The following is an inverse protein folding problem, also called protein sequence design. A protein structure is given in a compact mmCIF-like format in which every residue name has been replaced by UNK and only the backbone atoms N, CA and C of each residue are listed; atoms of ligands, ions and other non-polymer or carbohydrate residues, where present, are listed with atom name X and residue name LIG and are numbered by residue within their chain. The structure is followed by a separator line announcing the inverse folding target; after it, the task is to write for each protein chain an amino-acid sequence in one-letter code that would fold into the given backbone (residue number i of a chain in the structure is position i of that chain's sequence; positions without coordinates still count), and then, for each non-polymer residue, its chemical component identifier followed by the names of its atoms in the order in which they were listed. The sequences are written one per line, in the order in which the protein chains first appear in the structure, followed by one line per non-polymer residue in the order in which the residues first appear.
data_IF_369311826958
#
_entry.id   IF_369311826958
#
_cell.length_a   1.000
_cell.length_b   1.000
_cell.length_c   1.000
_cell.angle_alpha   90.00
_cell.angle_beta   90.00
_cell.angle_gamma   90.00
#
_symmetry.space_group_name_H-M   'P 1'
#
loop_
_entity.id
_entity.type
_entity.pdbx_description
1 polymer ?
#
# COMPACT_ATOMS: atom_id res chain seq x y z
N UNK A 1 3.44 9.05 13.28
CA UNK A 1 3.13 7.84 13.45
C UNK A 1 1.96 7.33 12.79
N UNK A 2 1.82 6.02 11.46
CA UNK A 2 0.94 5.29 11.08
C UNK A 2 -0.16 5.01 12.02
N UNK A 3 -1.22 5.23 12.50
CA UNK A 3 -1.89 4.13 13.17
C UNK A 3 -1.98 3.28 13.27
N UNK A 4 -2.06 2.20 13.90
CA UNK A 4 -2.37 0.49 14.36
C UNK A 4 -3.61 0.52 13.46
N UNK A 5 -3.97 -0.54 12.19
CA UNK A 5 -5.05 -1.01 11.77
C UNK A 5 -5.86 -1.95 12.86
N UNK A 6 -7.01 -2.36 13.07
CA UNK A 6 -7.72 -3.40 13.95
C UNK A 6 -8.15 -4.34 13.12
N UNK A 7 -7.55 -5.59 13.92
CA UNK A 7 -8.35 -6.85 12.72
C UNK A 7 -9.83 -6.96 12.88
N UNK A 8 -10.37 -7.32 11.55
CA UNK A 8 -11.74 -6.51 10.96
C UNK A 8 -11.72 -5.61 10.34
N UNK A 9 -10.98 -4.76 10.25
CA UNK A 9 -10.80 -3.30 9.38
C UNK A 9 -10.80 -3.52 8.10
N UNK A 10 -11.11 -2.27 7.38
CA UNK A 10 -10.73 -2.16 5.71
C UNK A 10 -9.64 -1.55 5.70
N UNK A 11 -8.44 -1.88 5.35
CA UNK A 11 -7.16 -1.64 5.06
C UNK A 11 -7.18 -0.82 3.48
N UNK A 12 -6.92 0.17 2.85
CA UNK A 12 -7.08 0.87 1.59
C UNK A 12 -5.68 1.70 1.48
N UNK A 13 -5.01 1.01 0.16
CA UNK A 13 -3.84 1.27 0.08
C UNK A 13 -3.90 2.35 -1.10
N UNK A 14 -3.50 3.77 -1.28
CA UNK A 14 -3.22 4.70 -2.05
C UNK A 14 -1.19 4.67 -2.57
N UNK A 15 -0.89 4.72 -3.89
CA UNK A 15 0.09 5.57 -3.99
C UNK A 15 0.04 6.76 -5.08
N UNK A 16 0.93 7.78 -4.35
CA UNK A 16 0.15 8.73 -4.29
C UNK A 16 1.38 9.21 -5.02
N UNK A 17 1.69 9.84 -6.08
CA UNK A 17 2.59 11.16 -7.00
C UNK A 17 2.65 12.62 -6.42
N UNK A 18 3.38 13.32 -5.47
CA UNK A 18 3.35 14.46 -5.81
C UNK A 18 3.71 15.77 -6.90
N UNK A 19 3.13 16.44 -7.19
CA UNK A 19 2.84 17.36 -8.19
C UNK A 19 2.79 16.88 -9.79
N UNK A 20 1.70 15.44 -9.71
CA UNK A 20 1.21 15.34 -10.93
C UNK A 20 -0.60 15.30 -11.10
N UNK A 21 -1.25 15.31 -12.22
CA UNK A 21 -2.43 15.66 -12.32
C UNK A 21 -3.61 14.82 -13.05
N UNK A 22 -3.84 13.34 -12.80
CA UNK A 22 -3.95 12.84 -11.60
C UNK A 22 -3.10 12.65 -10.77
N UNK A 23 -2.75 12.44 -9.17
CA UNK A 23 -2.47 12.24 -8.34
C UNK A 23 -2.01 10.62 -8.31
N UNK A 24 -3.24 10.05 -8.54
CA UNK A 24 -3.15 8.29 -8.32
C UNK A 24 -2.60 7.97 -9.97
N UNK A 25 -1.65 6.88 -10.28
CA UNK A 25 -1.69 6.41 -11.31
C UNK A 25 -1.33 4.81 -11.03
N UNK A 26 -1.36 4.15 -11.90
CA UNK A 26 -1.35 2.52 -11.63
C UNK A 26 0.48 2.11 -11.25
N UNK A 27 0.41 1.40 -9.87
CA UNK A 27 1.37 0.76 -9.73
C UNK A 27 1.09 -0.47 -8.78
N UNK A 28 2.39 -0.75 -9.03
CA UNK A 28 2.45 -2.46 -8.54
C UNK A 28 2.74 -2.14 -7.07
N UNK A 29 2.25 -3.05 -6.01
CA UNK A 29 2.29 -2.80 -4.32
C UNK A 29 2.69 -4.22 -3.97
N UNK A 30 3.88 -4.00 -3.07
CA UNK A 30 4.58 -4.91 -2.64
C UNK A 30 4.43 -4.67 -0.72
N UNK A 31 4.41 -6.26 -0.68
CA UNK A 31 4.66 -6.28 1.12
C UNK A 31 5.68 -7.36 1.16
N UNK A 32 6.51 -7.02 2.26
CA UNK A 32 7.60 -7.28 2.87
C UNK A 32 8.72 -8.14 1.67
N UNK A 33 8.44 -7.04 0.88
CA UNK A 33 9.07 -7.48 -0.57
C UNK A 33 8.51 -7.95 -1.69
N UNK A 34 7.53 -8.79 -1.52
CA UNK A 34 6.60 -9.70 -2.12
C UNK A 34 5.74 -8.53 -2.95
N UNK A 35 5.59 -8.72 -4.32
CA UNK A 35 4.19 -8.60 -4.92
C UNK A 35 3.20 -8.67 -4.55
N UNK A 36 2.04 -7.85 -3.82
CA UNK A 36 0.87 -8.05 -4.03
C UNK A 36 -0.21 -7.99 -5.06
N UNK A 37 -0.46 -6.61 -5.34
CA UNK A 37 -1.20 -6.67 -6.85
C UNK A 37 -0.43 -5.67 -7.47
N UNK A 38 -0.86 -5.71 -9.15
CA UNK A 38 0.20 -5.53 -10.01
C UNK A 38 -1.15 -4.53 -10.78
N UNK A 39 -0.19 -3.10 -11.60
CA UNK A 39 -0.99 -1.95 -11.89
C UNK A 39 -2.28 -1.72 -11.62
N UNK A 40 -2.55 -1.49 -10.25
CA UNK A 40 -3.81 -1.02 -9.54
C UNK A 40 -3.70 0.58 -9.14
N UNK A 41 -4.50 0.93 -9.13
CA UNK A 41 -4.51 2.55 -8.34
C UNK A 41 -4.93 2.65 -7.38
N UNK A 42 -5.72 1.45 -6.61
CA UNK A 42 -5.58 1.22 -4.78
C UNK A 42 -5.45 -0.37 -5.00
N UNK A 43 -5.11 -0.47 -3.47
CA UNK A 43 -5.12 -2.05 -2.91
C UNK A 43 -6.00 -2.02 -1.93
N UNK A 44 -7.40 -2.68 -1.74
CA UNK A 44 -7.85 -2.88 -0.60
C UNK A 44 -7.67 -3.74 -0.08
N UNK A 45 -7.27 -4.20 1.41
CA UNK A 45 -7.73 -5.58 1.95
C UNK A 45 -8.88 -4.94 3.54
N UNK A 46 -9.90 -6.31 3.03
CA UNK A 46 -11.09 -6.05 3.67
C UNK A 46 -10.90 -7.42 4.67
N UNK A 47 -11.69 -6.90 5.91
CA UNK A 47 -11.17 -7.81 6.89
C UNK A 47 -9.77 -8.35 7.58
N UNK A 48 -8.70 -7.48 7.64
CA UNK A 48 -7.62 -7.02 8.33
C UNK A 48 -7.55 -7.87 9.50
N UNK A 49 -6.16 -9.00 9.07
CA UNK A 49 -5.69 -9.46 10.48
C UNK A 49 -4.19 -9.47 10.73
N UNK A 50 -3.58 -10.31 11.47
CA UNK A 50 -2.32 -10.10 12.20
C UNK A 50 -1.25 -10.76 10.96
N UNK A 51 -1.75 -11.60 9.69
CA UNK A 51 -0.54 -11.36 8.86
C UNK A 51 -0.68 -10.55 7.56
N UNK A 52 -1.72 -9.43 7.66
CA UNK A 52 -1.42 -7.94 6.77
C UNK A 52 -0.26 -7.37 7.97
N UNK A 53 -0.11 -7.42 8.74
CA UNK A 53 1.19 -6.51 9.73
C UNK A 53 2.41 -6.54 8.61
N UNK A 54 3.18 -5.69 8.36
CA UNK A 54 4.66 -5.69 7.74
C UNK A 54 4.95 -4.75 6.84
N UNK A 55 5.93 -4.17 5.78
CA UNK A 55 6.17 -3.26 5.27
C UNK A 55 5.14 -3.12 4.29
N UNK A 56 4.64 -2.12 3.87
CA UNK A 56 4.30 -1.48 2.12
C UNK A 56 4.89 -0.88 1.45
N UNK A 57 4.71 -0.75 0.60
CA UNK A 57 5.54 0.01 -0.87
C UNK A 57 4.74 -0.16 -1.98
N UNK A 58 4.90 0.96 -2.68
CA UNK A 58 4.41 0.74 -4.65
C UNK A 58 5.60 1.01 -5.48
N UNK A 59 5.51 0.27 -6.97
CA UNK A 59 6.30 0.73 -7.24
C UNK A 59 5.97 1.02 -8.90
N UNK A 60 5.99 2.53 -9.34
CA UNK A 60 5.65 2.86 -10.95
C UNK A 60 7.27 2.70 -12.07
N UNK A 61 6.52 1.84 -13.39
CA UNK A 61 7.68 1.21 -13.89
C UNK A 61 8.63 2.84 -14.26
N UNK A 62 7.43 3.96 -14.34
CA UNK A 62 8.38 4.56 -15.06
C UNK A 62 9.20 6.01 -13.18
N UNK A 63 8.93 6.21 -12.36
CA UNK A 63 8.73 6.67 -11.51
C UNK A 63 9.13 5.77 -9.88
N UNK A 64 10.01 4.82 -10.26
CA UNK A 64 10.70 4.18 -9.35
C UNK A 64 9.34 3.34 -7.96
N UNK A 65 10.23 3.47 -6.73
CA UNK A 65 9.24 3.31 -5.44
C UNK A 65 9.05 3.89 -4.68
N UNK A 66 8.06 3.78 -4.02
CA UNK A 66 7.56 4.57 -2.97
C UNK A 66 8.48 4.55 -1.63
N UNK A 67 8.13 5.31 -0.41
CA UNK A 67 9.23 5.61 0.71
C UNK A 67 8.23 3.83 1.02
N UNK A 68 8.87 3.38 2.03
CA UNK A 68 8.02 1.89 2.61
C UNK A 68 7.50 2.45 3.87
N UNK A 69 6.66 2.15 4.26
CA UNK A 69 5.71 2.21 5.42
C UNK A 69 5.29 0.99 6.56
N UNK A 70 5.63 0.55 7.68
CA UNK A 70 5.05 -0.39 8.16
C UNK A 70 3.75 0.08 8.75
N UNK A 71 2.90 -1.21 8.68
CA UNK A 71 1.87 -1.26 8.45
C UNK A 71 1.82 -2.11 10.02
N UNK A 72 1.10 -1.54 11.31
CA UNK A 72 0.82 -2.50 12.64
C UNK A 72 -0.87 -2.85 12.54
N UNK A 73 -1.17 -4.17 12.87
CA UNK A 73 -2.05 -4.83 13.16
C UNK A 73 -2.57 -4.81 14.45
N UNK A 74 -3.61 -4.79 15.15
CA UNK A 74 -3.60 -4.74 16.77
C UNK A 74 -5.14 -5.49 16.76
#
# INVERSE_FOLDING_TARGET
PVHPVTEGDTLILRCLYRNTSPPILKADFYKDGSLIQHQTTEMIISNVSKSHEGFYYCKHPERGESPKSWISVR
#
